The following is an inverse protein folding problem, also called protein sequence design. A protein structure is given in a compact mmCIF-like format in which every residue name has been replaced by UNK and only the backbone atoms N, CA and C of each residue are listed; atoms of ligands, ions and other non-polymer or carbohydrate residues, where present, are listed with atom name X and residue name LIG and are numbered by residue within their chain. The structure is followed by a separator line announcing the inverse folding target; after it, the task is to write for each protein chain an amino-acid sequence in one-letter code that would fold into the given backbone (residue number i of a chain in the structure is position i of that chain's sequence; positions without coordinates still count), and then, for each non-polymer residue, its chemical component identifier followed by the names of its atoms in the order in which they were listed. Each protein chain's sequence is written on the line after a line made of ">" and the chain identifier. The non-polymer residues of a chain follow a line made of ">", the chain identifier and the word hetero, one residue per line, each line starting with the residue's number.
data_IF_464897969843
#
_entry.id   IF_464897969843
#
_cell.length_a   1.000
_cell.length_b   1.000
_cell.length_c   1.000
_cell.angle_alpha   90.00
_cell.angle_beta   90.00
_cell.angle_gamma   90.00
#
_symmetry.space_group_name_H-M   'P 1'
#
loop_
_entity.id
_entity.type
_entity.pdbx_description
1 polymer ?
#
# COMPACT_ATOMS: atom_id res chain seq x y z
N UNK A 1 -17.12 8.22 3.24
CA UNK A 1 -15.60 8.11 2.52
C UNK A 1 -15.18 7.35 4.33
N UNK A 2 -14.04 6.58 3.98
CA UNK A 2 -13.53 5.38 5.10
C UNK A 2 -12.34 5.12 4.78
N UNK A 3 -11.04 5.57 5.71
CA UNK A 3 -9.51 5.89 5.70
C UNK A 3 -9.41 4.73 6.46
N UNK A 4 -8.14 3.97 6.35
CA UNK A 4 -7.61 2.70 7.14
C UNK A 4 -6.41 2.82 7.29
N UNK A 5 -6.01 3.71 8.37
CA UNK A 5 -3.71 3.69 8.35
C UNK A 5 -3.43 2.88 9.09
N UNK A 6 -2.48 2.62 8.90
CA UNK A 6 -1.33 1.14 9.57
C UNK A 6 -0.19 1.40 9.30
N UNK A 7 0.49 1.02 10.45
CA UNK A 7 2.24 1.49 10.57
C UNK A 7 1.95 -0.17 11.59
N UNK A 8 3.33 -1.04 10.87
CA UNK A 8 3.69 -1.98 10.93
C UNK A 8 4.71 -1.74 11.18
N UNK A 9 5.89 -3.11 12.24
CA UNK A 9 7.32 -3.13 11.81
C UNK A 9 7.09 -4.33 11.67
N UNK A 10 7.66 -4.55 10.90
CA UNK A 10 8.00 -6.39 10.15
C UNK A 10 9.31 -6.98 10.07
N UNK A 11 9.25 -7.75 10.28
CA UNK A 11 10.91 -8.63 10.58
C UNK A 11 10.94 -9.42 9.32
N UNK A 12 10.46 -10.28 8.27
CA UNK A 12 10.76 -10.71 7.18
C UNK A 12 10.33 -10.00 6.14
N UNK A 13 10.34 -10.19 4.68
CA UNK A 13 9.98 -10.14 3.76
C UNK A 13 8.85 -11.03 3.23
N UNK A 14 8.43 -11.73 3.65
CA UNK A 14 6.73 -12.42 3.88
C UNK A 14 6.13 -11.54 3.93
N UNK A 15 6.36 -10.91 5.04
CA UNK A 15 5.34 -9.93 6.31
C UNK A 15 5.56 -8.92 5.44
N UNK A 16 6.31 -8.37 4.54
CA UNK A 16 6.31 -6.97 4.03
C UNK A 16 5.28 -7.20 2.79
N UNK A 17 5.38 -8.10 1.96
CA UNK A 17 4.63 -8.69 0.54
C UNK A 17 2.86 -8.75 1.53
N UNK A 18 2.93 -9.46 2.73
CA UNK A 18 1.20 -9.37 2.68
C UNK A 18 0.86 -8.30 3.29
N UNK A 19 1.96 -7.73 3.78
CA UNK A 19 1.39 -5.94 4.10
C UNK A 19 0.95 -5.45 3.13
N UNK A 20 1.41 -6.02 2.16
CA UNK A 20 1.49 -4.60 0.85
C UNK A 20 -0.11 -5.58 -0.10
N UNK A 21 -0.51 -6.77 0.11
CA UNK A 21 -1.38 -7.41 -0.46
C UNK A 21 -0.60 -8.13 -1.53
N UNK A 22 0.82 -8.30 -1.92
CA UNK A 22 1.54 -8.82 -2.72
C UNK A 22 1.32 -10.25 -2.93
N UNK A 23 0.59 -11.28 -3.57
CA UNK A 23 0.55 -12.99 -3.87
C UNK A 23 1.63 -12.90 -4.21
N UNK A 24 2.09 -14.41 -3.11
CA UNK A 24 3.33 -14.97 -3.05
C UNK A 24 3.44 -15.88 -4.29
N UNK A 25 2.45 -15.51 -5.23
CA UNK A 25 2.23 -16.75 -6.53
C UNK A 25 2.99 -15.30 -7.64
N UNK A 26 2.54 -13.72 -7.57
CA UNK A 26 3.12 -13.15 -7.93
C UNK A 26 4.64 -12.67 -7.85
N UNK A 27 5.19 -12.73 -6.46
CA UNK A 27 6.48 -13.15 -6.21
C UNK A 27 7.22 -14.04 -6.77
N UNK A 28 6.85 -15.54 -6.81
CA UNK A 28 7.28 -16.52 -7.02
C UNK A 28 7.36 -16.66 -8.87
N UNK A 29 6.53 -16.46 -9.46
CA UNK A 29 6.32 -16.91 -11.06
C UNK A 29 7.33 -15.36 -11.33
N UNK A 30 7.51 -14.18 -10.55
CA UNK A 30 8.49 -13.60 -11.20
C UNK A 30 10.06 -13.27 -10.54
N UNK A 31 10.00 -14.01 -10.18
CA UNK A 31 11.62 -14.59 -9.57
C UNK A 31 12.72 -13.42 -9.24
N UNK A 32 12.34 -12.37 -9.66
CA UNK A 32 13.22 -10.90 -9.39
C UNK A 32 12.30 -9.82 -9.37
N UNK A 33 11.99 -9.51 -8.92
CA UNK A 33 10.73 -8.11 -8.92
C UNK A 33 11.18 -7.21 -9.60
N UNK A 34 10.84 -7.59 -11.29
CA UNK A 34 10.73 -6.80 -12.21
C UNK A 34 9.80 -6.70 -13.29
N UNK A 35 8.35 -7.45 -12.90
CA UNK A 35 7.49 -7.48 -13.72
C UNK A 35 6.04 -6.84 -13.34
N UNK A 36 5.98 -6.55 -12.12
CA UNK A 36 4.56 -5.79 -11.73
C UNK A 36 4.92 -4.64 -11.04
N UNK A 37 4.67 -3.27 -10.83
CA UNK A 37 4.72 -1.79 -10.33
C UNK A 37 4.56 -2.11 -9.23
N UNK A 38 3.85 -2.64 -8.72
CA UNK A 38 3.18 -2.84 -7.03
C UNK A 38 4.39 -3.58 -6.34
N UNK A 39 5.15 -4.38 -7.33
CA UNK A 39 6.17 -4.99 -6.23
C UNK A 39 7.50 -4.65 -6.71
N UNK A 40 7.91 -3.81 -7.53
CA UNK A 40 9.20 -3.28 -8.04
C UNK A 40 9.78 -2.24 -6.90
N UNK A 41 8.79 -1.78 -6.24
CA UNK A 41 8.98 -0.96 -5.08
C UNK A 41 9.54 -1.50 -4.14
N UNK A 42 9.55 -2.64 -3.53
CA UNK A 42 10.46 -3.11 -2.27
C UNK A 42 11.36 -3.35 -2.71
N UNK A 43 12.90 -2.56 -2.07
CA UNK A 43 13.89 -3.28 -2.52
C UNK A 43 14.46 -4.76 -1.42
N UNK A 44 14.31 -5.67 -1.40
CA UNK A 44 14.81 -7.21 -0.91
C UNK A 44 15.63 -7.05 -0.36
N UNK A 45 16.63 -6.53 -0.96
CA UNK A 45 18.35 -6.53 -0.25
C UNK A 45 17.98 -5.46 0.97
N UNK A 46 17.65 -4.19 0.67
CA UNK A 46 17.74 -3.40 1.47
C UNK A 46 16.62 -4.05 3.17
N UNK A 47 15.61 -4.73 2.49
CA UNK A 47 14.79 -5.52 3.60
C UNK A 47 15.49 -5.79 4.67
N UNK A 48 16.00 -7.10 3.63
CA UNK A 48 17.06 -8.27 4.29
C UNK A 48 17.99 -7.85 5.02
N UNK A 49 19.33 -6.97 4.86
CA UNK A 49 20.02 -6.21 4.80
C UNK A 49 19.85 -4.76 6.62
N UNK A 50 18.48 -4.37 6.23
CA UNK A 50 18.36 -4.30 7.63
C UNK A 50 18.08 -4.25 9.20
N UNK A 51 17.63 -3.72 10.25
CA UNK A 51 17.94 -4.21 11.47
C UNK A 51 16.41 -3.76 11.84
N UNK A 52 15.89 -2.81 11.10
CA UNK A 52 14.27 -2.58 11.51
C UNK A 52 13.75 -2.21 10.04
N UNK A 53 12.41 -2.75 10.18
CA UNK A 53 11.80 -2.75 8.69
C UNK A 53 10.15 -2.07 9.08
N UNK A 54 9.77 -1.31 8.46
CA UNK A 54 8.45 -0.29 8.44
C UNK A 54 7.63 -0.39 7.51
N UNK A 55 6.22 -0.62 7.56
CA UNK A 55 5.22 -0.81 6.59
C UNK A 55 4.51 0.28 6.94
N UNK A 56 4.26 1.69 6.32
CA UNK A 56 2.96 2.60 6.61
C UNK A 56 2.18 2.36 5.56
N UNK A 57 1.18 2.35 5.54
CA UNK A 57 -0.22 2.33 4.60
C UNK A 57 -1.18 2.97 4.99
N UNK A 58 -1.60 3.58 3.89
CA UNK A 58 -3.28 4.09 4.31
C UNK A 58 -4.00 3.75 2.96
N UNK A 59 -5.18 3.75 3.16
CA UNK A 59 -6.26 2.88 2.19
C UNK A 59 -7.56 3.64 2.69
N UNK A 60 -8.00 4.69 1.61
CA UNK A 60 -8.89 5.63 1.14
C UNK A 60 -9.85 4.87 0.57
N UNK A 61 -11.10 4.74 0.74
CA UNK A 61 -12.38 3.88 -0.23
C UNK A 61 -12.96 5.27 0.21
N UNK A 62 -13.52 5.52 -1.22
CA UNK A 62 -14.60 6.63 -1.67
C UNK A 62 -15.91 5.83 -2.14
N UNK A 63 -17.17 5.88 -0.78
CA UNK A 63 -17.60 5.32 -0.86
C UNK A 63 -18.75 5.07 -2.44
N UNK A 64 -18.64 4.61 -3.29
CA UNK A 64 -19.27 4.80 -4.79
C UNK A 64 -18.50 3.94 -5.42
N UNK A 65 -19.53 2.60 -5.98
CA UNK A 65 -19.50 1.60 -7.45
C UNK A 65 -19.00 2.78 -8.14
N UNK A 66 -18.67 2.10 -9.25
CA UNK A 66 -18.81 3.00 -10.53
C UNK A 66 -19.93 2.26 -10.73
N UNK A 67 -20.88 2.96 -11.22
CA UNK A 67 -22.56 2.44 -11.44
C UNK A 67 -22.10 1.71 -12.70
N UNK A 68 -21.59 0.46 -12.47
CA UNK A 68 -21.73 -0.31 -14.09
C UNK A 68 -23.41 -0.35 -14.36
N UNK A 69 -23.27 0.26 -15.62
CA UNK A 69 -24.30 0.35 -16.68
C UNK A 69 -24.80 -1.52 -16.90
N UNK A 70 -26.16 -1.37 -17.26
CA UNK A 70 -26.54 -2.55 -17.29
C UNK A 70 -25.22 -3.61 -17.92
N UNK A 71 -24.59 -4.49 -17.26
CA UNK A 71 -23.87 -5.57 -17.21
C UNK A 71 -24.57 -7.02 -17.68
N UNK A 72 -24.02 -7.07 -19.57
CA UNK A 72 -25.08 -8.15 -20.33
C UNK A 72 -24.00 -9.45 -20.21
N UNK A 73 -24.17 -10.89 -20.18
CA UNK A 73 -22.86 -11.65 -20.35
C UNK A 73 -23.78 -11.91 -22.22
N UNK A 74 -22.24 -12.14 -23.01
CA UNK A 74 -22.07 -12.21 -24.28
C UNK A 74 -21.26 -13.90 -24.37
N UNK A 75 -22.31 -14.57 -24.77
CA UNK A 75 -22.17 -16.16 -25.54
C UNK A 75 -20.70 -15.58 -26.49
N UNK A 76 -19.73 -17.13 -26.26
CA UNK A 76 -18.80 -16.49 -27.72
C UNK A 76 -19.70 -18.27 -28.63
N UNK A 77 -20.41 -18.21 -29.64
CA UNK A 77 -20.68 -18.96 -30.62
C UNK A 77 -19.88 -20.56 -30.86
N UNK A 78 -20.40 -21.41 -30.37
CA UNK A 78 -19.78 -23.13 -30.61
C UNK A 78 -19.10 -23.45 -29.41
N UNK A 79 -18.77 -22.19 -28.37
CA UNK A 79 -17.71 -22.39 -27.23
C UNK A 79 -18.66 -23.66 -26.70
N UNK A 80 -18.00 -25.01 -26.67
CA UNK A 80 -18.33 -26.41 -25.32
C UNK A 80 -18.42 -26.08 -24.16
N UNK A 81 -19.36 -26.32 -23.30
CA UNK A 81 -19.80 -25.82 -21.79
C UNK A 81 -18.67 -26.46 -20.67
N UNK A 82 -18.12 -27.19 -21.65
CA UNK A 82 -16.64 -27.91 -20.46
C UNK A 82 -15.68 -26.96 -20.83
N UNK A 83 -15.37 -25.68 -21.56
CA UNK A 83 -14.64 -25.24 -21.79
C UNK A 83 -14.90 -23.77 -21.30
N UNK A 84 -15.97 -23.24 -20.47
CA UNK A 84 -16.80 -22.35 -19.96
C UNK A 84 -15.77 -21.52 -19.12
N UNK A 85 -14.77 -21.84 -17.76
CA UNK A 85 -13.78 -21.45 -17.36
C UNK A 85 -12.48 -21.55 -17.75
N UNK A 86 -12.18 -22.06 -19.29
CA UNK A 86 -10.86 -22.40 -19.67
C UNK A 86 -11.13 -20.53 -20.17
N UNK A 87 -11.89 -20.60 -21.11
CA UNK A 87 -12.09 -19.03 -22.04
C UNK A 87 -12.77 -17.36 -21.32
N UNK A 88 -13.79 -18.04 -20.27
CA UNK A 88 -14.40 -16.84 -19.26
C UNK A 88 -13.51 -16.40 -18.39
N UNK A 89 -12.80 -17.78 -17.51
CA UNK A 89 -12.52 -17.41 -16.28
C UNK A 89 -13.63 -17.63 -15.37
N UNK A 90 -13.67 -18.12 -13.61
CA UNK A 90 -14.52 -18.50 -12.89
C UNK A 90 -15.29 -16.99 -12.89
N UNK A 91 -14.77 -15.78 -12.91
CA UNK A 91 -15.85 -14.56 -12.89
C UNK A 91 -15.32 -13.23 -13.20
N UNK A 92 -16.16 -12.56 -13.48
CA UNK A 92 -15.99 -11.34 -14.09
C UNK A 92 -15.71 -10.00 -13.29
N UNK A 93 -15.33 -8.64 -13.80
CA UNK A 93 -14.86 -7.62 -13.27
C UNK A 93 -16.26 -6.82 -13.54
N UNK A 94 -17.05 -6.80 -12.53
CA UNK A 94 -18.04 -6.09 -12.46
C UNK A 94 -18.58 -4.72 -12.19
N UNK A 95 -17.19 -4.20 -11.94
CA UNK A 95 -16.72 -2.95 -11.60
C UNK A 95 -15.55 -2.24 -10.75
N UNK A 96 -15.27 -1.34 -10.16
CA UNK A 96 -14.37 -1.02 -8.84
C UNK A 96 -14.50 0.18 -8.17
N UNK A 97 -13.82 -0.51 -7.10
CA UNK A 97 -14.02 0.83 -5.61
C UNK A 97 -13.07 1.94 -6.17
N UNK A 98 -13.42 3.11 -6.13
CA UNK A 98 -12.69 4.35 -6.09
C UNK A 98 -12.25 4.47 -4.98
N UNK A 99 -11.04 5.43 -4.91
CA UNK A 99 -10.36 5.81 -3.43
C UNK A 99 -8.77 6.04 -4.20
N UNK A 100 -7.54 5.85 -3.02
CA UNK A 100 -6.47 5.98 -3.26
C UNK A 100 -5.77 4.92 -1.72
N UNK A 101 -4.71 4.56 -2.86
CA UNK A 101 -3.82 3.81 -1.85
C UNK A 101 -2.54 4.28 -1.62
N UNK A 102 -1.74 4.47 -0.44
CA UNK A 102 -0.21 4.82 -0.34
C UNK A 102 0.39 3.65 0.99
N UNK A 103 1.46 3.35 -0.28
CA UNK A 103 2.02 2.28 1.20
C UNK A 103 3.65 2.89 0.92
N UNK A 104 4.44 3.05 1.91
CA UNK A 104 6.13 3.30 2.44
C UNK A 104 6.21 2.45 2.95
N UNK A 105 7.39 1.87 2.31
CA UNK A 105 8.71 0.71 3.19
C UNK A 105 9.75 1.50 3.40
N UNK A 106 10.19 1.22 4.91
CA UNK A 106 10.93 1.83 5.69
C UNK A 106 12.00 1.15 6.19
N UNK A 107 13.25 0.79 5.35
CA UNK A 107 14.52 0.13 6.01
C UNK A 107 15.64 1.07 6.62
N UNK A 108 15.50 0.58 8.02
CA UNK A 108 16.87 1.20 8.84
C UNK A 108 17.89 0.02 9.46
N UNK A 109 19.11 0.48 9.17
CA UNK A 109 20.42 -0.17 9.12
C UNK A 109 20.92 0.85 10.29
N UNK A 110 20.90 0.41 11.34
CA UNK A 110 22.01 1.02 12.58
C UNK A 110 23.21 0.57 13.20
N UNK A 111 23.92 1.40 12.60
CA UNK A 111 25.48 0.81 12.84
C UNK A 111 26.09 0.22 14.41
N UNK A 112 25.42 1.32 15.07
CA UNK A 112 25.33 0.98 16.45
C UNK A 112 24.09 0.30 17.40
N UNK A 113 24.41 -1.19 17.51
CA UNK A 113 23.25 -2.09 17.88
C UNK A 113 23.17 -1.61 18.93
N UNK A 114 23.52 -1.31 20.26
CA UNK A 114 23.06 -0.55 21.17
C UNK A 114 22.12 0.51 21.44
N UNK A 115 22.05 1.50 20.49
CA UNK A 115 20.87 2.16 20.37
C UNK A 115 19.86 1.36 19.96
N UNK A 116 19.90 0.12 18.86
CA UNK A 116 18.81 -0.18 18.61
C UNK A 116 17.32 -0.44 19.17
N UNK A 117 17.39 -0.55 20.55
CA UNK A 117 15.79 -0.56 21.01
C UNK A 117 15.51 1.20 21.36
N UNK A 118 16.39 2.15 21.24
CA UNK A 118 15.94 3.27 21.16
C UNK A 118 15.41 3.96 20.25
N UNK A 119 16.28 2.91 18.89
CA UNK A 119 15.67 3.71 18.10
C UNK A 119 14.76 3.39 17.75
N UNK A 120 14.26 1.82 17.70
CA UNK A 120 13.24 1.19 17.40
C UNK A 120 12.08 2.19 18.31
N UNK A 121 11.91 2.62 19.34
CA UNK A 121 11.28 3.35 20.11
C UNK A 121 10.66 4.56 19.63
N UNK A 122 12.15 5.40 19.18
CA UNK A 122 11.57 6.93 18.85
C UNK A 122 11.06 7.02 17.53
N UNK A 123 11.11 5.49 16.51
CA UNK A 123 10.62 5.68 15.32
C UNK A 123 9.12 4.88 15.40
N UNK A 124 8.74 4.51 16.35
CA UNK A 124 7.50 3.97 16.73
C UNK A 124 6.31 5.02 16.98
N UNK A 125 6.77 5.63 17.53
CA UNK A 125 6.24 7.11 18.17
C UNK A 125 6.40 8.26 16.65
N UNK A 126 7.88 7.97 15.89
CA UNK A 126 7.17 9.73 15.18
C UNK A 126 6.61 8.71 13.36
N UNK A 127 6.25 7.44 13.10
CA UNK A 127 6.10 6.72 12.07
C UNK A 127 4.17 6.35 12.51
N UNK A 128 3.88 6.78 13.80
CA UNK A 128 2.63 6.63 14.00
C UNK A 128 1.58 7.53 13.18
N UNK A 129 0.66 7.10 12.42
CA UNK A 129 -0.42 7.88 11.67
C UNK A 129 -1.65 7.99 11.85
N UNK A 130 -2.40 8.50 11.77
CA UNK A 130 -3.87 8.73 11.87
C UNK A 130 -4.36 10.11 12.98
N UNK A 131 -5.65 10.38 12.99
CA UNK A 131 -6.60 10.89 14.10
C UNK A 131 -6.43 11.17 15.19
N UNK A 132 -5.53 9.90 15.71
CA UNK A 132 -5.69 9.64 17.14
C UNK A 132 -4.05 9.96 17.95
N UNK A 133 -3.35 11.17 17.34
CA UNK A 133 -2.17 11.00 17.75
C UNK A 133 -1.45 12.32 18.28
N UNK A 134 -0.93 12.46 19.37
CA UNK A 134 0.00 13.51 20.53
C UNK A 134 -0.34 14.60 19.40
N UNK A 135 -0.60 15.54 20.32
CA UNK A 135 -0.31 17.20 20.18
C UNK A 135 0.36 17.59 19.55
N UNK A 136 0.60 18.35 18.05
CA UNK A 136 1.98 18.40 17.63
C UNK A 136 3.09 18.83 17.90
N UNK A 137 3.00 19.77 19.51
CA UNK A 137 4.12 20.13 20.46
C UNK A 137 4.79 18.84 21.39
N UNK A 138 3.74 17.34 21.15
CA UNK A 138 4.53 16.62 22.13
C UNK A 138 5.23 15.58 21.31
N UNK A 139 5.39 16.03 19.60
CA UNK A 139 6.00 15.46 18.45
C UNK A 139 7.02 15.92 18.40
N UNK A 140 7.16 17.11 18.27
CA UNK A 140 8.14 18.77 18.21
C UNK A 140 9.07 18.34 19.01
N UNK A 141 9.24 17.93 20.81
CA UNK A 141 9.63 18.09 21.45
C UNK A 141 10.28 16.29 21.44
N UNK A 142 10.00 15.48 21.20
CA UNK A 142 10.46 13.96 20.87
C UNK A 142 11.13 14.19 19.56
N UNK A 143 10.92 14.87 18.42
CA UNK A 143 12.25 15.07 17.13
C UNK A 143 13.54 15.63 17.95
N UNK A 144 13.55 16.64 18.68
CA UNK A 144 14.76 17.54 19.07
C UNK A 144 15.27 16.39 19.72
N UNK A 145 14.83 15.82 20.74
CA UNK A 145 15.39 15.02 21.97
C UNK A 145 15.99 13.36 21.31
N UNK A 146 15.64 13.03 19.88
CA UNK A 146 15.71 11.60 19.24
C UNK A 146 16.76 12.27 17.60
N UNK A 147 17.19 13.19 17.12
CA UNK A 147 17.61 13.63 16.45
C UNK A 147 19.09 13.23 16.45
N UNK A 148 19.48 13.25 17.49
CA UNK A 148 21.07 12.35 17.66
C UNK A 148 21.13 11.01 17.77
N UNK A 149 19.98 10.17 17.96
CA UNK A 149 19.89 8.99 18.10
C UNK A 149 19.61 8.13 16.73
N UNK A 150 19.23 9.25 15.55
CA UNK A 150 19.41 8.83 13.83
C UNK A 150 20.47 9.12 13.47
N UNK A 151 21.20 9.94 13.95
CA UNK A 151 22.78 10.26 13.95
C UNK A 151 22.92 8.49 13.47
N UNK A 152 23.60 8.39 12.59
CA UNK A 152 24.66 7.12 12.23
C UNK A 152 23.53 5.95 11.98
N UNK A 153 22.60 6.25 11.36
CA UNK A 153 21.63 4.98 11.08
C UNK A 153 21.29 5.44 9.01
N UNK A 154 21.66 4.45 8.50
CA UNK A 154 21.04 4.91 7.37
C UNK A 154 19.64 4.35 6.81
N UNK A 155 18.79 4.76 6.37
CA UNK A 155 17.29 4.74 6.17
C UNK A 155 16.91 4.93 4.85
N UNK A 156 16.70 3.79 3.95
CA UNK A 156 16.00 3.60 2.79
C UNK A 156 14.26 3.77 2.78
N UNK A 157 13.94 4.61 2.28
CA UNK A 157 12.51 4.36 2.00
C UNK A 157 11.91 4.71 0.82
N UNK A 158 11.00 3.19 0.28
CA UNK A 158 10.72 3.29 -1.10
C UNK A 158 9.06 3.62 -0.73
N UNK A 159 8.72 3.79 -1.66
CA UNK A 159 7.04 4.88 -1.76
C UNK A 159 6.43 4.39 -2.87
N UNK A 160 5.28 3.85 -2.69
CA UNK A 160 4.25 3.54 -4.39
C UNK A 160 2.83 4.05 -3.55
N UNK A 161 2.34 4.46 -4.61
CA UNK A 161 0.93 5.36 -4.55
C UNK A 161 -0.17 5.07 -5.70
N UNK A 162 -1.55 5.10 -5.47
CA UNK A 162 -2.43 5.44 -6.37
C UNK A 162 -3.70 5.98 -5.36
N UNK A 163 -3.89 7.17 -6.84
CA UNK A 163 -4.64 8.29 -6.23
C UNK A 163 -4.21 9.47 -5.17
N UNK A 164 -4.67 10.19 -5.42
CA UNK A 164 -4.39 11.50 -4.48
C UNK A 164 -3.61 12.55 -5.37
N UNK A 165 -3.40 11.79 -7.13
CA UNK A 165 -2.70 12.63 -7.69
C UNK A 165 -1.06 12.74 -7.34
N UNK A 166 -0.75 14.10 -7.63
CA UNK A 166 0.93 14.70 -6.70
C UNK A 166 0.76 15.13 -5.80
N UNK A 167 1.50 13.78 -5.13
CA UNK A 167 0.98 13.69 -3.01
C UNK A 167 2.28 14.77 -2.72
N UNK A 168 3.41 14.88 -3.38
CA UNK A 168 4.62 15.59 -2.81
C UNK A 168 5.21 16.27 -4.47
N UNK A 169 5.79 17.54 -3.97
CA UNK A 169 6.27 17.79 -5.25
C UNK A 169 7.87 16.58 -5.55
N UNK A 170 8.33 16.85 -6.30
CA UNK A 170 9.50 16.18 -7.19
C UNK A 170 10.78 16.59 -6.14
N UNK A 171 10.56 17.97 -6.30
CA UNK A 171 12.53 17.87 -5.66
C UNK A 171 12.38 17.72 -4.02
N UNK A 172 11.57 17.41 -3.27
CA UNK A 172 11.27 16.98 -1.78
C UNK A 172 11.93 15.65 -1.47
N UNK A 173 12.76 15.52 -0.99
CA UNK A 173 13.10 13.85 -0.53
C UNK A 173 12.65 13.30 0.17
N UNK A 174 12.44 12.01 0.21
CA UNK A 174 11.65 11.22 0.88
C UNK A 174 12.48 10.99 2.95
N UNK A 175 11.83 11.15 3.66
CA UNK A 175 12.22 11.22 4.74
C UNK A 175 11.04 11.03 5.66
N UNK A 176 11.13 10.30 7.14
CA UNK A 176 9.96 9.88 8.12
C UNK A 176 9.08 11.14 7.87
N UNK A 177 9.39 12.13 8.32
CA UNK A 177 9.03 13.33 8.56
C UNK A 177 8.00 13.65 7.12
N UNK A 178 8.32 13.58 6.05
CA UNK A 178 7.80 13.92 4.96
C UNK A 178 6.50 12.46 4.73
N UNK A 179 7.25 11.16 4.28
CA UNK A 179 5.92 9.92 4.50
C UNK A 179 4.80 10.13 5.65
N UNK A 180 5.31 10.73 6.90
CA UNK A 180 4.09 10.82 7.95
C UNK A 180 3.20 11.96 7.51
N UNK A 181 3.86 13.08 7.27
CA UNK A 181 2.75 14.10 6.73
C UNK A 181 2.05 13.93 5.63
N UNK A 182 2.62 13.12 4.14
CA UNK A 182 1.99 12.53 3.19
C UNK A 182 0.89 12.00 3.56
N UNK A 183 0.68 11.07 4.68
CA UNK A 183 -0.27 9.79 5.11
C UNK A 183 -0.68 10.48 5.64
N UNK A 184 -0.65 11.36 6.67
CA UNK A 184 -2.11 12.40 7.11
C UNK A 184 -2.84 12.87 6.49
N UNK A 185 -1.87 13.86 5.30
CA UNK A 185 -2.77 14.33 4.54
C UNK A 185 -3.56 13.86 2.99
N UNK A 186 -3.22 12.31 2.83
CA UNK A 186 -3.54 11.12 1.80
C UNK A 186 -4.87 11.76 1.74
N UNK A 187 -6.16 10.90 2.20
CA UNK A 187 -7.27 11.49 2.54
C UNK A 187 -7.82 12.75 1.82
N UNK A 188 -7.30 13.80 2.06
CA UNK A 188 -7.91 15.20 1.66
C UNK A 188 -7.65 14.95 0.24
N UNK A 189 -6.54 14.59 -0.44
CA UNK A 189 -5.70 14.63 -1.60
C UNK A 189 -6.47 13.55 -2.96
N UNK A 190 -6.94 12.23 -1.82
CA UNK A 190 -7.79 11.02 -2.61
C UNK A 190 -8.98 12.27 -2.45
N UNK A 191 -9.40 12.51 -2.09
CA UNK A 191 -11.51 13.28 -2.01
C UNK A 191 -10.58 14.02 -3.41
N UNK A 192 -9.82 14.84 -3.46
CA UNK A 192 -9.46 15.85 -4.99
C UNK A 192 -9.53 14.93 -6.22
N UNK A 193 -8.80 13.48 -6.16
CA UNK A 193 -8.51 13.17 -7.37
C UNK A 193 -8.40 11.20 -6.48
N UNK A 194 -9.82 10.61 -7.15
CA UNK A 194 -10.05 9.18 -6.72
C UNK A 194 -9.34 8.42 -7.50
N UNK A 195 -8.50 7.14 -7.67
CA UNK A 195 -8.11 6.46 -8.84
C UNK A 195 -9.03 5.11 -8.89
N UNK A 196 -8.91 4.21 -9.89
CA UNK A 196 -9.61 3.05 -9.80
C UNK A 196 -8.31 2.00 -8.86
N UNK A 197 -9.03 1.13 -7.25
CA UNK A 197 -8.05 0.59 -6.72
C UNK A 197 -8.08 -0.66 -6.20
N UNK A 198 -9.92 -0.83 -6.62
CA UNK A 198 -10.14 -2.71 -6.24
C UNK A 198 -10.92 -3.32 -7.52
N UNK A 199 -10.63 -4.11 -8.14
CA UNK A 199 -11.80 -4.46 -8.76
C UNK A 199 -12.85 -5.76 -7.69
N UNK A 200 -14.06 -5.12 -8.04
CA UNK A 200 -15.02 -6.03 -7.68
C UNK A 200 -15.21 -6.90 -8.79
N UNK A 201 -14.95 -8.70 -7.84
CA UNK A 201 -15.16 -9.94 -8.63
C UNK A 201 -16.83 -10.07 -8.54
N UNK A 202 -17.42 -11.05 -9.66
CA UNK A 202 -18.77 -11.19 -9.62
C UNK A 202 -19.04 -12.48 -10.40
N UNK A 203 -19.59 -13.42 -10.44
CA UNK A 203 -19.98 -14.80 -10.67
C UNK A 203 -21.14 -14.79 -11.93
N UNK A 204 -20.39 -15.18 -12.72
CA UNK A 204 -21.61 -15.12 -14.20
C UNK A 204 -23.29 -15.06 -13.82
N UNK A 205 -23.55 -16.28 -12.90
CA UNK A 205 -24.35 -16.84 -12.49
C UNK A 205 -25.31 -15.42 -11.55
N UNK A 206 -24.90 -14.74 -11.46
CA UNK A 206 -25.45 -13.02 -10.90
C UNK A 206 -25.82 -12.07 -11.90
N UNK A 207 -25.54 -12.62 -12.81
CA UNK A 207 -25.75 -11.82 -14.42
C UNK A 207 -27.64 -12.75 -14.77
N UNK A 208 -28.67 -11.65 -14.86
CA UNK A 208 -29.54 -12.08 -15.46
C UNK A 208 -29.54 -13.14 -16.93
N UNK A 209 -28.81 -12.34 -17.66
CA UNK A 209 -28.77 -12.76 -18.60
C UNK A 209 -27.79 -13.98 -19.19
N UNK A 210 -27.58 -14.24 -18.14
CA UNK A 210 -26.38 -15.53 -18.24
C UNK A 210 -27.77 -17.25 -17.43
N UNK A 211 -28.79 -16.71 -17.02
CA UNK A 211 -29.46 -17.40 -16.51
C UNK A 211 -30.55 -18.28 -17.42
N UNK A 212 -30.30 -17.46 -18.90
CA UNK A 212 -31.37 -17.50 -19.82
C UNK A 212 -30.98 -18.65 -21.27
#
# INVERSE_FOLDING_TARGET
>A
QSVTYSTRAIDNLSEVMDALNISAAASIKYGTIHGNASAAFVNEGKVLESQLNYVVSVKVNNAGKDESESLEFVPIDGLPAGRFTEVYGDCFISGFLKGGEFSAVISISVHDKSKLSRVKQALDVQLAVGPSLVSVGGRESFEKDNQELLEGTEITISVNWIGGGEIKKPEVPWTIPTVVSVANTFPSMVARCSARTTAILMSYTALKSFQI
#
